data_IF_120266480237
#
_entry.id   IF_120266480237
#
_cell.length_a   1.000
_cell.length_b   1.000
_cell.length_c   1.000
_cell.angle_alpha   90.00
_cell.angle_beta   90.00
_cell.angle_gamma   90.00
#
_symmetry.space_group_name_H-M   'P 1'
#
loop_
_entity.id
_entity.type
_entity.pdbx_description
1 polymer ?
#
# COMPACT_ATOMS: atom_id res chain seq x y z
N UNK A 1 7.02 -0.63 -20.11
CA UNK A 1 6.14 -0.44 -19.11
C UNK A 1 5.82 -1.95 -18.86
N UNK A 2 4.34 -2.08 -19.45
CA UNK A 2 3.59 -3.08 -20.19
C UNK A 2 4.43 -4.96 -19.54
N UNK A 3 5.27 -4.87 -20.79
CA UNK A 3 6.31 -6.21 -20.58
C UNK A 3 7.04 -6.63 -19.50
N UNK A 4 7.64 -5.39 -18.59
CA UNK A 4 8.25 -5.62 -17.11
C UNK A 4 6.89 -6.09 -16.47
N UNK A 5 5.85 -5.53 -16.30
CA UNK A 5 4.16 -5.75 -15.34
C UNK A 5 3.86 -7.37 -15.82
N UNK A 6 3.81 -7.51 -16.93
CA UNK A 6 3.67 -8.90 -17.58
C UNK A 6 4.87 -9.97 -16.88
N UNK A 7 5.89 -9.89 -16.63
CA UNK A 7 6.83 -10.45 -16.58
C UNK A 7 7.22 -10.62 -14.57
N UNK A 8 6.63 -9.56 -14.30
CA UNK A 8 6.57 -9.51 -12.77
C UNK A 8 4.65 -10.79 -12.09
N UNK A 9 4.08 -10.34 -13.13
CA UNK A 9 2.63 -10.67 -13.30
C UNK A 9 3.13 -12.65 -13.06
N UNK A 10 3.71 -13.05 -14.07
CA UNK A 10 4.12 -14.05 -14.53
C UNK A 10 4.83 -15.19 -13.16
N UNK A 11 5.84 -13.74 -12.54
CA UNK A 11 6.57 -14.32 -11.57
C UNK A 11 5.80 -14.94 -10.68
N UNK A 12 4.66 -14.19 -10.28
CA UNK A 12 3.99 -14.04 -8.61
C UNK A 12 3.16 -15.16 -8.74
N UNK A 13 2.38 -15.61 -10.37
CA UNK A 13 1.50 -16.54 -10.80
C UNK A 13 2.42 -17.66 -10.86
N UNK A 14 3.72 -18.54 -10.94
CA UNK A 14 4.05 -19.45 -10.80
C UNK A 14 4.37 -19.77 -9.56
N UNK A 15 4.54 -19.16 -8.45
CA UNK A 15 3.71 -19.59 -6.78
C UNK A 15 2.70 -20.64 -7.13
N UNK A 16 1.50 -20.52 -8.12
CA UNK A 16 0.59 -21.66 -7.66
C UNK A 16 -0.22 -21.23 -6.72
N UNK A 17 -1.21 -22.04 -6.40
CA UNK A 17 -2.01 -21.95 -5.05
C UNK A 17 -1.11 -21.53 -4.03
N UNK A 18 -1.89 -20.43 -3.05
CA UNK A 18 -1.11 -19.69 -1.99
C UNK A 18 -2.49 -19.53 -1.24
N UNK A 19 -2.08 -19.24 0.12
CA UNK A 19 -3.24 -19.00 1.49
C UNK A 19 -2.15 -18.13 2.03
N UNK A 20 -3.50 -17.70 3.22
CA UNK A 20 -2.86 -16.66 4.31
C UNK A 20 -2.28 -15.07 3.46
N UNK A 21 -0.95 -14.91 4.67
CA UNK A 21 -0.19 -13.56 4.48
C UNK A 21 0.34 -14.19 3.26
N UNK A 22 0.43 -14.81 2.63
CA UNK A 22 1.01 -14.81 0.92
C UNK A 22 -0.04 -14.71 -0.05
N UNK A 23 -0.83 -15.43 0.14
CA UNK A 23 -2.07 -15.08 -0.84
C UNK A 23 -2.58 -13.42 -0.35
N UNK A 24 -2.91 -13.01 0.44
CA UNK A 24 -3.12 -11.45 0.00
C UNK A 24 -1.77 -10.42 -0.30
N UNK A 25 -0.86 -10.78 -0.04
CA UNK A 25 0.27 -10.03 -0.48
C UNK A 25 0.37 -9.97 -1.78
N UNK A 26 0.04 -11.50 -2.56
CA UNK A 26 0.12 -11.63 -4.23
C UNK A 26 -1.08 -10.82 -4.15
N UNK A 27 -2.31 -10.61 -3.76
CA UNK A 27 -3.73 -9.79 -4.23
C UNK A 27 -3.22 -8.11 -4.00
N UNK A 28 -2.28 -7.89 -2.87
CA UNK A 28 -1.96 -6.66 -3.25
C UNK A 28 -0.86 -6.04 -3.94
N UNK A 29 -0.11 -7.08 -4.85
CA UNK A 29 1.33 -6.80 -5.61
C UNK A 29 0.30 -7.31 -7.21
N UNK A 30 -0.69 -7.88 -7.43
CA UNK A 30 -2.25 -7.26 -8.48
C UNK A 30 -2.17 -6.15 -8.55
N UNK A 31 -2.95 -5.23 -7.63
CA UNK A 31 -3.28 -4.01 -7.37
C UNK A 31 -1.97 -3.14 -7.56
N UNK A 32 -0.64 -3.55 -7.42
CA UNK A 32 0.23 -2.57 -7.82
C UNK A 32 0.62 -2.30 -9.06
N UNK A 33 0.41 -4.01 -10.28
CA UNK A 33 0.43 -4.06 -11.52
C UNK A 33 -0.37 -3.00 -12.15
N UNK A 34 -1.75 -3.16 -11.74
CA UNK A 34 -3.31 -2.44 -12.35
C UNK A 34 -2.51 -0.84 -12.64
N UNK A 35 -2.06 -0.45 -11.03
CA UNK A 35 -1.35 0.75 -10.33
C UNK A 35 -0.54 1.29 -11.54
N UNK A 36 0.21 0.68 -11.57
CA UNK A 36 1.55 0.20 -13.10
C UNK A 36 1.38 0.59 -14.35
N UNK A 37 -0.03 -0.06 -14.45
CA UNK A 37 -0.53 0.08 -16.27
C UNK A 37 -1.43 1.32 -16.27
N UNK A 38 -1.64 1.84 -15.21
CA UNK A 38 -2.91 3.42 -15.41
C UNK A 38 -1.84 4.50 -15.62
N UNK A 39 -0.87 3.94 -14.90
CA UNK A 39 0.21 5.21 -15.19
C UNK A 39 0.70 5.74 -13.90
N UNK A 40 0.23 4.99 -12.75
CA UNK A 40 0.58 5.54 -11.24
C UNK A 40 1.91 4.83 -10.67
N UNK A 41 2.15 5.17 -9.55
CA UNK A 41 2.95 3.98 -8.47
C UNK A 41 2.31 3.03 -8.61
N UNK A 42 3.27 1.96 -8.48
CA UNK A 42 3.36 0.85 -8.56
C UNK A 42 2.94 0.30 -6.53
N UNK A 43 2.11 0.82 -6.57
CA UNK A 43 1.59 0.37 -4.94
C UNK A 43 0.24 -0.16 -4.75
N UNK A 44 -0.04 -1.09 -4.19
CA UNK A 44 -1.76 -1.51 -4.23
C UNK A 44 -1.69 -2.28 -2.51
N UNK A 45 -2.94 -2.42 -2.23
CA UNK A 45 -3.27 -2.62 -0.91
C UNK A 45 -4.73 -3.27 -1.09
N UNK A 46 -4.52 -4.07 0.07
CA UNK A 46 -5.90 -5.06 0.25
C UNK A 46 -6.36 -4.85 1.88
N UNK A 47 -7.39 -5.16 2.04
CA UNK A 47 -8.08 -4.72 3.71
C UNK A 47 -8.56 -6.48 3.48
N UNK A 48 -8.09 -7.45 4.37
CA UNK A 48 -9.14 -8.57 5.07
C UNK A 48 -9.69 -8.02 6.50
N UNK A 49 -10.89 -8.59 6.49
CA UNK A 49 -11.65 -8.69 7.61
C UNK A 49 -11.91 -10.09 7.37
N UNK A 50 -11.91 -10.64 8.92
CA UNK A 50 -12.04 -11.87 9.07
C UNK A 50 -12.09 -12.66 7.88
N UNK A 51 -10.46 -13.09 7.89
CA UNK A 51 -9.92 -13.84 6.42
C UNK A 51 -10.39 -13.90 5.35
N UNK A 52 -10.87 -12.78 4.98
CA UNK A 52 -11.55 -12.21 3.70
C UNK A 52 -11.15 -11.31 3.27
N UNK A 53 -10.37 -10.49 1.73
CA UNK A 53 -10.43 -9.44 1.21
C UNK A 53 -11.86 -9.13 0.80
N UNK A 54 -11.80 -7.66 1.95
CA UNK A 54 -13.84 -6.94 1.61
C UNK A 54 -13.31 -5.45 0.81
N UNK A 55 -12.10 -5.13 1.02
CA UNK A 55 -11.45 -3.59 -0.06
C UNK A 55 -10.40 -4.03 -0.43
N UNK A 56 -9.86 -3.39 -1.65
CA UNK A 56 -8.81 -3.03 -2.75
C UNK A 56 -8.65 -1.71 -2.51
N UNK A 57 -7.48 -1.37 -3.10
CA UNK A 57 -6.79 -0.15 -3.09
C UNK A 57 -5.54 -0.41 -3.94
N UNK A 58 -5.27 0.91 -4.81
CA UNK A 58 -4.00 0.90 -6.07
C UNK A 58 -4.13 2.22 -5.55
N UNK A 59 -2.78 2.61 -5.79
CA UNK A 59 -1.80 4.20 -6.20
C UNK A 59 -2.88 5.21 -7.26
N UNK A 60 -3.56 6.08 -7.00
CA UNK A 60 -4.18 6.69 -8.13
C UNK A 60 -3.58 8.18 -8.32
N UNK A 61 -2.24 8.26 -7.66
CA UNK A 61 -1.61 10.23 -7.97
C UNK A 61 -1.53 10.69 -9.00
N UNK A 62 -1.42 9.79 -10.61
CA UNK A 62 -1.29 10.08 -11.40
C UNK A 62 -2.88 10.54 -12.10
N UNK A 63 -3.84 9.96 -11.68
CA UNK A 63 -5.34 10.14 -11.98
C UNK A 63 -6.00 11.73 -11.50
N UNK A 64 -5.84 12.44 -12.40
CA UNK A 64 -5.90 14.10 -12.16
C UNK A 64 -7.88 14.77 -12.04
N UNK A 65 -8.84 12.88 -12.61
CA UNK A 65 -10.02 13.52 -12.70
C UNK A 65 -10.61 13.22 -11.29
N UNK A 66 -9.35 12.33 -10.78
CA UNK A 66 -9.90 12.00 -8.99
C UNK A 66 -9.49 13.38 -8.45
N UNK A 67 -10.89 14.30 -8.07
CA UNK A 67 -10.63 15.42 -6.75
C UNK A 67 -9.73 15.26 -5.89
N UNK A 68 -9.52 14.14 -5.24
CA UNK A 68 -8.57 13.86 -4.10
C UNK A 68 -7.59 12.94 -4.51
N UNK A 69 -6.95 13.35 -6.44
CA UNK A 69 -5.92 12.36 -6.86
C UNK A 69 -4.23 12.70 -5.80
N UNK A 70 -4.11 13.44 -4.97
CA UNK A 70 -2.80 14.42 -4.24
C UNK A 70 -2.62 13.23 -3.16
N UNK A 71 -3.92 12.56 -2.52
CA UNK A 71 -3.71 11.60 -1.25
C UNK A 71 -4.31 10.22 -1.63
N UNK A 72 -4.12 10.05 -2.84
CA UNK A 72 -4.63 8.93 -3.52
C UNK A 72 -3.84 7.16 -3.65
N UNK A 73 -2.98 7.22 -1.90
CA UNK A 73 -2.19 6.42 -1.95
C UNK A 73 -3.34 5.07 -2.15
N UNK A 74 -2.45 3.86 -2.23
CA UNK A 74 -2.80 2.67 -2.25
C UNK A 74 -3.95 2.54 -0.99
N UNK A 75 -3.18 2.21 0.34
CA UNK A 75 -3.64 2.33 1.48
C UNK A 75 -4.75 3.47 1.76
N UNK A 76 -4.85 4.56 1.21
CA UNK A 76 -6.23 5.26 1.29
C UNK A 76 -7.11 5.08 0.31
N UNK A 77 -7.14 4.18 -0.62
CA UNK A 77 -7.84 3.78 -1.57
C UNK A 77 -8.77 2.67 -1.17
N UNK A 78 -7.75 1.60 -0.25
CA UNK A 78 -8.25 0.55 0.55
C UNK A 78 -8.94 1.21 1.33
N UNK A 79 -8.96 1.82 2.26
CA UNK A 79 -10.19 2.45 3.36
C UNK A 79 -10.81 2.88 3.18
N UNK A 80 -10.98 3.53 2.12
CA UNK A 80 -11.86 4.41 1.42
C UNK A 80 -13.15 3.12 0.81
N UNK A 81 -12.70 2.53 0.50
CA UNK A 81 -13.35 0.77 -0.14
C UNK A 81 -13.44 0.02 0.77
N UNK A 82 -12.55 0.04 1.94
CA UNK A 82 -13.47 -0.84 3.14
C UNK A 82 -14.49 -0.10 4.18
N UNK A 83 -14.26 1.55 4.14
CA UNK A 83 -15.61 2.09 4.66
C UNK A 83 -16.96 2.14 3.88
N UNK A 84 -17.12 2.16 2.38
CA UNK A 84 -18.03 2.35 1.77
C UNK A 84 -19.44 0.60 2.01
N UNK A 85 -17.63 -0.23 1.99
CA UNK A 85 -18.27 -1.56 1.70
C UNK A 85 -18.72 -2.25 2.69
N UNK A 86 -18.67 -2.01 4.30
CA UNK A 86 -17.98 -3.02 5.21
C UNK A 86 -19.31 -1.53 6.09
N UNK A 87 -20.45 -2.04 7.04
CA UNK A 87 -21.10 -1.24 7.45
C UNK A 87 -20.88 -0.82 8.89
N UNK A 88 -20.64 -0.17 9.73
CA UNK A 88 -20.12 0.51 11.07
C UNK A 88 -20.02 -0.57 11.99
N UNK A 89 -21.33 -0.77 12.34
CA UNK A 89 -21.92 -1.57 13.26
C UNK A 89 -20.91 -3.33 13.16
N UNK A 90 -20.27 -3.68 12.10
CA UNK A 90 -19.82 -5.01 11.26
C UNK A 90 -18.14 -5.15 11.26
N UNK A 91 -17.44 -3.58 11.88
CA UNK A 91 -15.98 -3.25 11.60
C UNK A 91 -15.75 -3.67 13.21
N UNK A 92 -15.05 -4.40 13.31
CA UNK A 92 -14.27 -5.19 14.37
C UNK A 92 -12.23 -4.89 14.10
N UNK A 93 -12.21 -3.84 14.74
CA UNK A 93 -10.34 -3.35 14.24
C UNK A 93 -9.54 -4.58 14.33
N UNK A 94 -9.90 -5.40 15.46
CA UNK A 94 -9.02 -6.44 15.89
C UNK A 94 -9.09 -7.76 14.99
N UNK A 95 -9.90 -7.48 13.75
CA UNK A 95 -10.38 -9.06 12.93
C UNK A 95 -10.03 -7.80 11.72
N UNK A 96 -9.32 -6.74 11.57
CA UNK A 96 -9.41 -6.30 10.12
C UNK A 96 -7.34 -5.84 10.21
N UNK A 97 -7.31 -6.26 8.88
CA UNK A 97 -5.67 -6.30 8.62
C UNK A 97 -5.59 -5.50 7.15
N UNK A 98 -4.31 -4.74 7.34
CA UNK A 98 -4.01 -4.36 6.02
C UNK A 98 -2.81 -4.87 5.35
N UNK A 99 -2.71 -5.52 4.29
CA UNK A 99 -1.62 -5.70 3.48
C UNK A 99 -1.32 -5.02 2.01
N UNK A 100 -0.29 -4.54 2.02
CA UNK A 100 0.21 -3.20 1.37
C UNK A 100 1.14 -4.08 0.66
N UNK A 101 1.67 -3.44 -1.08
CA UNK A 101 3.11 -4.06 -1.03
C UNK A 101 4.00 -2.99 -0.72
N UNK A 102 4.46 -2.28 0.22
CA UNK A 102 5.04 -1.34 0.35
C UNK A 102 4.81 -0.65 1.86
N UNK A 103 5.82 -0.62 2.69
CA UNK A 103 5.63 -0.07 4.05
C UNK A 103 4.85 1.67 3.44
N UNK A 104 3.76 1.43 4.50
CA UNK A 104 3.41 2.74 4.68
C UNK A 104 3.80 4.10 5.31
N UNK A 105 4.29 5.22 4.07
CA UNK A 105 4.18 6.50 4.08
C UNK A 105 3.73 7.27 5.71
N UNK A 106 4.23 8.32 5.94
CA UNK A 106 3.63 8.90 7.01
C UNK A 106 2.03 9.19 7.25
N UNK A 107 1.62 9.56 6.11
CA UNK A 107 0.12 9.88 5.80
C UNK A 107 -0.78 8.48 6.03
N UNK A 108 -0.07 7.98 5.31
CA UNK A 108 -1.11 6.47 5.10
C UNK A 108 -1.01 6.08 6.44
N UNK A 109 0.09 5.85 7.06
CA UNK A 109 0.34 5.22 8.72
C UNK A 109 -0.77 5.96 9.82
N UNK A 110 -0.87 7.04 9.74
CA UNK A 110 -1.85 8.33 10.47
C UNK A 110 -3.49 7.47 10.30
N UNK A 111 -3.73 7.58 8.82
CA UNK A 111 -4.57 6.77 8.13
C UNK A 111 -4.97 5.65 8.94
N UNK A 112 -4.23 4.81 8.78
CA UNK A 112 -4.41 3.54 9.07
C UNK A 112 -4.65 3.58 10.57
N UNK A 113 -4.13 3.96 11.44
CA UNK A 113 -4.18 4.69 12.88
C UNK A 113 -5.14 5.15 12.77
N UNK A 114 -5.78 6.13 12.59
CA UNK A 114 -7.21 6.30 12.99
C UNK A 114 -8.08 5.73 12.55
N UNK A 115 -8.65 4.70 11.63
CA UNK A 115 -8.92 3.76 10.84
C UNK A 115 -9.32 3.05 12.03
N UNK A 116 -8.27 2.84 13.21
CA UNK A 116 -8.29 1.70 14.01
C UNK A 116 -7.91 0.48 14.09
N UNK A 117 -6.95 0.55 12.81
CA UNK A 117 -6.84 -1.09 11.90
C UNK A 117 -5.68 -1.40 12.65
N UNK A 118 -5.32 -2.83 13.44
CA UNK A 118 -4.60 -3.07 14.92
C UNK A 118 -3.52 -3.93 13.76
N UNK A 119 -3.45 -4.39 12.50
CA UNK A 119 -2.78 -5.19 11.95
C UNK A 119 -2.26 -5.06 10.56
N UNK A 120 -0.95 -4.65 10.17
CA UNK A 120 -0.64 -4.04 8.96
C UNK A 120 0.74 -4.98 8.41
N UNK A 121 0.35 -5.32 7.25
CA UNK A 121 1.60 -6.06 7.02
C UNK A 121 2.04 -6.25 5.20
N UNK A 122 3.58 -5.15 5.59
CA UNK A 122 3.78 -5.09 4.03
C UNK A 122 4.72 -6.02 3.19
N UNK A 123 4.67 -6.07 1.96
CA UNK A 123 5.50 -6.91 0.92
C UNK A 123 7.13 -6.37 0.81
N UNK A 124 7.01 -5.55 1.31
CA UNK A 124 8.78 -4.61 1.72
C UNK A 124 8.58 -3.49 2.16
N UNK A 125 9.52 -3.23 2.83
CA UNK A 125 10.03 -1.89 3.14
C UNK A 125 10.53 -0.88 2.51
N UNK A 126 10.02 0.02 2.73
CA UNK A 126 10.23 1.59 1.47
C UNK A 126 11.43 2.19 2.66
N UNK A 127 12.88 2.01 1.93
CA UNK A 127 13.56 2.94 2.53
C UNK A 127 13.67 4.33 1.96
N UNK A 128 12.72 5.17 1.90
CA UNK A 128 12.81 6.32 0.88
C UNK A 128 11.65 7.19 2.18
N UNK A 129 10.50 6.74 1.80
CA UNK A 129 8.97 6.88 2.37
C UNK A 129 8.47 6.46 3.80
N UNK A 130 8.79 5.43 3.73
CA UNK A 130 8.31 4.48 5.04
C UNK A 130 8.55 4.71 6.35
N UNK A 131 7.43 4.65 6.94
CA UNK A 131 7.24 5.41 8.38
C UNK A 131 7.18 4.36 9.36
N UNK A 132 6.58 3.01 9.08
CA UNK A 132 5.79 1.92 10.01
C UNK A 132 6.55 1.24 10.57
N UNK A 133 7.93 1.02 9.40
CA UNK A 133 8.34 -0.23 9.85
C UNK A 133 9.83 0.27 10.12
N UNK A 134 10.52 0.70 9.46
CA UNK A 134 12.00 1.11 9.02
C UNK A 134 12.74 2.28 9.90
N UNK A 135 11.68 3.32 9.50
CA UNK A 135 12.16 5.14 9.68
C UNK A 135 11.05 5.32 10.92
N UNK A 136 10.89 5.07 12.04
CA UNK A 136 9.82 5.03 12.93
C UNK A 136 10.33 6.33 14.08
N UNK A 137 11.86 6.06 13.96
CA UNK A 137 12.41 7.70 14.72
C UNK A 137 12.18 8.60 14.10
N UNK A 138 11.94 9.15 12.91
CA UNK A 138 11.64 10.34 12.01
C UNK A 138 10.29 10.87 12.22
N UNK A 139 9.15 9.86 12.98
CA UNK A 139 8.00 10.55 13.49
C UNK A 139 7.89 11.36 14.21
N UNK A 140 6.93 12.22 14.18
CA UNK A 140 6.52 12.62 15.26
C UNK A 140 6.35 12.73 16.35
N UNK A 141 6.79 12.81 17.31
CA UNK A 141 6.87 12.09 19.06
C UNK A 141 5.15 11.79 19.19
N UNK A 142 4.35 12.52 19.17
CA UNK A 142 3.53 12.02 19.29
C UNK A 142 2.33 10.97 18.56
N UNK A 143 2.50 11.05 16.99
CA UNK A 143 2.42 10.12 16.40
C UNK A 143 3.19 8.58 16.88
N UNK A 144 4.70 8.61 17.18
CA UNK A 144 4.93 7.51 17.43
C UNK A 144 4.90 6.71 18.98
N UNK A 145 4.26 7.71 20.00
CA UNK A 145 3.61 7.68 21.30
C UNK A 145 2.42 6.82 20.84
N UNK A 146 1.62 7.17 19.94
CA UNK A 146 0.47 6.55 19.48
C UNK A 146 0.33 5.37 18.51
N UNK A 147 1.61 5.38 17.90
CA UNK A 147 1.56 3.72 17.53
C UNK A 147 2.03 2.52 18.58
N UNK A 148 2.98 3.37 19.59
CA UNK A 148 3.62 2.56 20.56
C UNK A 148 1.93 1.67 21.54
N UNK A 149 1.08 2.93 21.88
CA UNK A 149 -0.19 2.80 22.63
C UNK A 149 -1.02 2.17 21.91
N UNK A 150 -1.09 2.10 20.82
CA UNK A 150 -2.48 1.29 19.93
C UNK A 150 -2.48 0.08 20.17
N UNK A 151 -1.52 -0.85 20.09
CA UNK A 151 -1.10 -2.03 20.06
C UNK A 151 -1.00 -2.71 19.28
N UNK A 152 -0.86 -1.84 17.82
CA UNK A 152 -0.80 -1.88 16.58
C UNK A 152 0.08 -2.53 16.02
N UNK A 153 -0.10 -4.34 15.30
CA UNK A 153 1.05 -4.56 15.03
C UNK A 153 1.63 -4.45 13.48
N UNK A 154 2.73 -3.97 13.35
CA UNK A 154 3.06 -3.43 11.61
C UNK A 154 4.37 -4.41 11.57
N UNK A 155 4.52 -4.98 10.57
CA UNK A 155 5.80 -5.75 10.11
C UNK A 155 6.25 -5.72 8.25
N UNK A 156 7.10 -6.39 8.28
CA UNK A 156 6.90 -7.09 6.75
C UNK A 156 6.10 -8.25 6.95
N UNK A 157 5.59 -8.69 5.41
CA UNK A 157 5.27 -10.47 5.81
C UNK A 157 6.31 -11.30 5.85
N UNK A 158 5.83 -12.35 6.64
CA UNK A 158 6.78 -13.87 6.00
C UNK A 158 6.00 -14.17 5.18
N UNK A 159 6.62 -13.94 3.84
CA UNK A 159 5.81 -14.54 2.52
C UNK A 159 7.33 -15.29 1.39
N UNK A 160 6.57 -15.67 0.08
CA UNK A 160 7.84 -16.51 -0.30
C UNK A 160 8.71 -14.88 -0.96
N UNK A 161 9.58 -14.97 -0.98
CA UNK A 161 10.73 -13.94 -1.20
C UNK A 161 10.40 -13.37 -2.84
N UNK A 162 10.08 -14.08 -3.81
CA UNK A 162 9.48 -13.32 -4.96
C UNK A 162 8.24 -12.67 -4.75
N UNK A 163 7.22 -12.47 -3.68
CA UNK A 163 6.20 -11.38 -3.43
C UNK A 163 6.83 -10.18 -2.55
N UNK A 164 7.98 -10.28 -1.96
CA UNK A 164 8.12 -9.14 -1.29
C UNK A 164 9.17 -8.39 -2.71
N UNK A 165 10.42 -9.31 -3.36
CA UNK A 165 10.49 -8.68 -4.41
C UNK A 165 9.99 -7.96 -6.00
N UNK A 166 8.68 -8.58 -6.12
CA UNK A 166 7.81 -8.21 -6.85
C UNK A 166 6.94 -6.92 -6.53
N UNK A 167 6.51 -6.64 -4.65
CA UNK A 167 6.27 -5.52 -4.04
C UNK A 167 7.32 -4.68 -4.54
N UNK A 168 8.27 -4.77 -4.25
CA UNK A 168 9.31 -3.77 -4.80
C UNK A 168 10.07 -3.31 -5.96
N UNK A 169 9.84 -4.29 -7.44
CA UNK A 169 10.45 -3.84 -8.39
C UNK A 169 9.30 -2.99 -9.06
N UNK A 170 8.03 -3.44 -8.86
CA UNK A 170 6.68 -2.89 -9.44
C UNK A 170 6.98 -1.44 -8.88
N UNK A 171 7.01 -1.12 -7.40
CA UNK A 171 6.94 0.41 -7.31
C UNK A 171 8.61 0.89 -7.82
N UNK A 172 9.85 0.35 -7.92
CA UNK A 172 10.75 0.97 -8.76
C UNK A 172 10.68 1.02 -9.78
N UNK A 173 10.17 0.42 -10.78
CA UNK A 173 9.51 0.34 -12.03
C UNK A 173 9.14 1.68 -12.54
N UNK A 174 8.05 2.08 -11.58
CA UNK A 174 7.34 3.64 -11.87
C UNK A 174 7.91 4.56 -11.28
N UNK A 175 8.86 4.39 -10.05
CA UNK A 175 9.22 5.58 -9.37
C UNK A 175 9.68 6.43 -10.15
N UNK A 176 11.38 6.38 -10.80
CA UNK A 176 11.94 7.31 -11.78
C UNK A 176 10.90 8.39 -12.57
N UNK A 177 9.72 7.78 -13.23
CA UNK A 177 9.20 8.26 -14.42
C UNK A 177 8.44 9.01 -13.77
N UNK A 178 7.70 8.70 -12.34
CA UNK A 178 6.78 9.66 -11.72
C UNK A 178 7.16 10.80 -10.97
N UNK A 179 8.54 10.39 -10.17
CA UNK A 179 8.69 11.37 -9.55
C UNK A 179 9.69 12.71 -10.75
N UNK A 180 10.02 12.23 -12.12
CA UNK A 180 10.43 13.25 -12.55
C UNK A 180 9.50 14.09 -13.30
N UNK A 181 7.95 13.52 -13.59
CA UNK A 181 6.89 14.04 -14.36
C UNK A 181 6.25 15.10 -13.03
N UNK A 182 6.37 14.53 -11.78
CA UNK A 182 5.99 15.37 -10.55
C UNK A 182 6.46 16.85 -10.17
N UNK A 183 8.10 16.41 -10.11
CA UNK A 183 9.50 17.51 -10.22
C UNK A 183 9.09 18.54 -11.21
N UNK A 184 8.65 18.21 -12.78
CA UNK A 184 8.58 19.33 -13.63
C UNK A 184 7.36 19.53 -13.48
N UNK A 185 5.87 19.15 -13.30
CA UNK A 185 5.00 20.12 -12.90
C UNK A 185 5.18 21.04 -12.00
N UNK A 186 5.61 20.87 -10.88
CA UNK A 186 6.59 21.70 -9.36
C UNK A 186 6.94 23.00 -9.94
N UNK A 187 8.05 22.46 -11.19
CA UNK A 187 8.80 23.93 -11.48
C UNK A 187 8.31 24.83 -12.62
N UNK A 188 6.69 24.41 -13.22
CA UNK A 188 6.35 24.87 -14.09
C UNK A 188 5.34 26.56 -13.40
N UNK A 189 4.79 26.00 -11.97
CA UNK A 189 4.05 27.26 -11.32
C UNK A 189 4.87 27.87 -10.32
N UNK A 190 6.23 27.96 -10.34
CA UNK A 190 6.81 28.80 -10.03
C UNK A 190 7.66 29.94 -10.60
N UNK A 191 6.64 30.65 -11.92
CA UNK A 191 7.39 31.41 -12.80
C UNK A 191 5.93 32.44 -12.98
#
# INVERSE_FOLDING_TARGET
MRPYVDEIVDKVDALGDLDGDAYFIREAVREACIAALEGNYGVGAVIVHNGKIVARGRNELGNTSNPMFHVAHAEIKALEDYHIKVDHNDRNPEEVCVYTTLEPCPMCTCAIFNAGVKKVLAGSVDEWGGQMISNQGNLVSVWRSLLTSSGTSHKVADVPAVLGQASRDIFMLTKESLDRALSTKGAVNSK
#
